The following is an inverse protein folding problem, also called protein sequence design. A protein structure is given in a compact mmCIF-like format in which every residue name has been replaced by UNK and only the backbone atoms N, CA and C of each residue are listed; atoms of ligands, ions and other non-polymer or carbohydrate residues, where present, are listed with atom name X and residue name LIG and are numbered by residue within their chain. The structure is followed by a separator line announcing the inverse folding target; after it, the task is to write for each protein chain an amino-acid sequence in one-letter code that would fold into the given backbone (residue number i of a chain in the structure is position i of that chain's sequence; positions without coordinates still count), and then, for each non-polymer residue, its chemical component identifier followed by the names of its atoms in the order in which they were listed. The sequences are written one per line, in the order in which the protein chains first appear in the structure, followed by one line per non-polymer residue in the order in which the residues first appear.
data_IF_825485838088
#
_entry.id   IF_825485838088
#
_cell.length_a   1.000
_cell.length_b   1.000
_cell.length_c   1.000
_cell.angle_alpha   90.00
_cell.angle_beta   90.00
_cell.angle_gamma   90.00
#
_symmetry.space_group_name_H-M   'P 1'
#
loop_
_entity.id
_entity.type
_entity.pdbx_description
1 polymer ?
#
# COMPACT_ATOMS: atom_id res chain seq x y z
N UNK A 1 13.95 -27.39 21.43
CA UNK A 1 15.03 -26.35 20.99
C UNK A 1 14.07 -25.08 19.82
N UNK A 2 14.16 -24.21 20.86
CA UNK A 2 14.14 -23.32 19.95
C UNK A 2 14.86 -22.45 19.16
N UNK A 3 14.43 -22.96 17.70
CA UNK A 3 15.52 -22.10 16.94
C UNK A 3 15.37 -20.80 16.75
N UNK A 4 16.11 -20.13 17.69
CA UNK A 4 15.74 -18.61 17.45
C UNK A 4 16.22 -17.73 15.80
N UNK A 5 15.75 -18.08 14.90
CA UNK A 5 16.05 -18.13 13.45
C UNK A 5 16.01 -16.34 13.46
N UNK A 6 17.31 -16.06 13.55
CA UNK A 6 17.79 -14.69 13.70
C UNK A 6 16.97 -13.23 12.43
N UNK A 7 15.63 -13.33 12.87
CA UNK A 7 14.86 -12.88 11.58
C UNK A 7 15.10 -11.30 11.99
N UNK A 8 15.52 -10.61 10.55
CA UNK A 8 15.20 -8.91 10.93
C UNK A 8 13.83 -8.27 11.63
N UNK A 9 14.10 -7.49 12.38
CA UNK A 9 12.74 -7.00 13.08
C UNK A 9 11.73 -6.40 11.98
N UNK A 10 11.97 -5.88 10.49
CA UNK A 10 10.90 -5.77 9.72
C UNK A 10 10.24 -6.97 9.50
N UNK A 11 10.72 -8.68 9.61
CA UNK A 11 10.23 -9.52 9.21
C UNK A 11 9.68 -10.26 10.03
N UNK A 12 9.63 -9.78 11.58
CA UNK A 12 8.81 -10.44 12.81
C UNK A 12 6.91 -10.53 12.40
N UNK A 13 6.36 -11.51 12.77
CA UNK A 13 4.93 -11.45 12.61
C UNK A 13 4.14 -10.23 12.92
N UNK A 14 4.67 -9.74 14.67
CA UNK A 14 4.36 -8.53 15.13
C UNK A 14 4.19 -7.61 14.15
N UNK A 15 5.18 -7.19 13.58
CA UNK A 15 5.42 -6.15 12.17
C UNK A 15 4.35 -5.95 11.37
N UNK A 16 4.83 -7.42 10.73
CA UNK A 16 3.16 -8.40 9.86
C UNK A 16 2.01 -7.68 10.21
N UNK A 17 1.52 -8.50 11.26
CA UNK A 17 -0.09 -7.89 12.18
C UNK A 17 -0.42 -6.67 12.12
N UNK A 18 0.32 -5.62 12.23
CA UNK A 18 0.44 -4.43 12.43
C UNK A 18 0.10 -3.80 11.05
N UNK A 19 0.97 -4.37 10.14
CA UNK A 19 0.77 -3.52 8.52
C UNK A 19 -0.48 -4.20 8.11
N UNK A 20 -1.08 -4.85 7.92
CA UNK A 20 -2.22 -5.71 7.43
C UNK A 20 -3.24 -5.13 8.31
N UNK A 21 -3.29 -4.24 9.48
CA UNK A 21 -4.49 -3.73 10.25
C UNK A 21 -4.30 -2.58 9.96
N UNK A 22 -2.96 -1.71 9.45
CA UNK A 22 -3.23 -0.55 8.72
C UNK A 22 -3.31 -0.36 7.25
N UNK A 23 -2.75 -1.83 6.90
CA UNK A 23 -3.47 -1.70 5.18
C UNK A 23 -5.36 -1.90 5.07
N UNK A 24 -5.75 -2.75 6.13
CA UNK A 24 -6.87 -2.90 6.33
C UNK A 24 -7.82 -1.22 6.85
N UNK A 25 -7.30 -0.46 7.34
CA UNK A 25 -7.60 0.96 7.49
C UNK A 25 -7.92 1.66 6.48
N UNK A 26 -6.38 1.64 5.90
CA UNK A 26 -6.27 2.32 4.42
C UNK A 26 -7.20 2.03 3.05
N UNK A 27 -7.87 0.70 3.65
CA UNK A 27 -8.61 0.07 2.57
C UNK A 27 -9.86 0.40 2.40
N UNK A 28 -10.56 0.37 4.33
CA UNK A 28 -11.39 1.25 4.67
C UNK A 28 -11.88 3.04 4.46
N UNK A 29 -10.36 3.43 4.25
CA UNK A 29 -10.74 4.80 4.33
C UNK A 29 -10.84 5.21 2.90
N UNK A 30 -10.09 4.94 2.06
CA UNK A 30 -9.91 5.17 1.17
C UNK A 30 -11.49 5.02 0.03
N UNK A 31 -11.97 3.80 0.35
CA UNK A 31 -13.39 3.62 -0.31
C UNK A 31 -14.88 4.19 0.34
N UNK A 32 -14.28 4.33 1.94
CA UNK A 32 -16.08 5.05 2.37
C UNK A 32 -15.69 6.27 2.09
N UNK A 33 -14.55 6.88 2.73
CA UNK A 33 -14.58 8.63 2.96
C UNK A 33 -13.71 9.02 1.97
N UNK A 34 -12.96 8.26 0.49
CA UNK A 34 -12.06 9.15 -0.43
C UNK A 34 -12.61 8.11 -1.95
N UNK A 35 -14.46 8.34 -2.41
CA UNK A 35 -14.43 7.93 -3.46
C UNK A 35 -14.74 6.54 -3.64
N UNK A 36 -14.68 5.83 -3.10
CA UNK A 36 -14.95 4.60 -3.27
C UNK A 36 -13.93 3.67 -4.02
N UNK A 37 -12.36 3.96 -4.24
CA UNK A 37 -11.46 3.32 -4.33
C UNK A 37 -10.43 2.16 -3.43
N UNK A 38 -10.19 1.45 -4.41
CA UNK A 38 -9.75 0.13 -2.42
C UNK A 38 -7.97 1.18 -3.15
N UNK A 39 -7.19 1.36 -1.92
CA UNK A 39 -5.74 1.64 -1.92
C UNK A 39 -4.92 0.27 -2.12
N UNK A 40 -5.51 -0.94 -1.82
CA UNK A 40 -4.78 -2.42 -1.80
C UNK A 40 -5.29 -3.40 -2.50
N UNK A 41 -6.71 -2.97 -2.76
CA UNK A 41 -7.28 -3.85 -4.16
C UNK A 41 -7.38 -3.96 -5.54
N UNK A 42 -6.41 -3.21 -5.90
CA UNK A 42 -6.22 -3.29 -8.02
C UNK A 42 -6.96 -3.71 -8.94
N UNK A 43 -7.40 -5.16 -8.72
CA UNK A 43 -7.96 -5.87 -9.16
C UNK A 43 -9.62 -5.19 -9.24
N UNK A 44 -10.39 -4.64 -8.33
CA UNK A 44 -11.38 -3.74 -7.94
C UNK A 44 -11.17 -2.91 -8.37
N UNK A 45 -10.22 -2.11 -8.36
CA UNK A 45 -10.18 -0.52 -9.15
C UNK A 45 -10.74 -0.78 -11.05
N UNK A 46 -9.59 -2.19 -11.42
CA UNK A 46 -9.60 -2.35 -12.71
C UNK A 46 -11.27 -2.77 -13.21
N UNK A 47 -11.77 -3.32 -12.20
CA UNK A 47 -13.06 -3.81 -12.81
C UNK A 47 -14.32 -2.82 -12.60
N UNK A 48 -14.01 -1.88 -12.02
CA UNK A 48 -14.81 -0.56 -11.67
C UNK A 48 -14.51 0.13 -13.05
N UNK A 49 -13.00 0.48 -13.18
CA UNK A 49 -12.77 1.19 -14.95
C UNK A 49 -13.09 0.31 -15.58
N UNK A 50 -13.19 -1.20 -15.71
CA UNK A 50 -13.89 -2.03 -17.16
C UNK A 50 -15.70 -1.64 -17.17
N UNK A 51 -15.76 -1.22 -15.84
CA UNK A 51 -17.52 -1.20 -15.99
C UNK A 51 -17.97 0.14 -16.34
N UNK A 52 -16.81 1.31 -16.21
CA UNK A 52 -17.33 2.96 -16.44
C UNK A 52 -16.83 2.79 -18.05
N UNK A 53 -15.78 2.13 -18.69
CA UNK A 53 -15.37 2.05 -20.16
C UNK A 53 -16.57 1.79 -20.59
N UNK A 54 -17.36 0.16 -20.28
CA UNK A 54 -18.53 -0.66 -20.55
C UNK A 54 -19.70 0.41 -21.05
N UNK A 55 -19.87 1.47 -19.79
CA UNK A 55 -21.02 2.19 -19.77
C UNK A 55 -20.39 3.25 -20.72
N UNK A 56 -19.51 3.78 -21.55
CA UNK A 56 -19.20 4.81 -21.92
C UNK A 56 -19.04 6.03 -21.23
N UNK A 57 -18.90 5.80 -19.71
CA UNK A 57 -18.55 6.72 -18.75
C UNK A 57 -17.13 6.98 -18.82
N UNK A 58 -16.48 8.15 -19.83
CA UNK A 58 -15.33 8.55 -19.85
C UNK A 58 -14.34 9.26 -18.26
N UNK A 59 -15.46 9.89 -17.90
CA UNK A 59 -14.90 10.86 -16.76
C UNK A 59 -14.47 9.68 -15.54
N UNK A 60 -15.34 9.41 -15.26
CA UNK A 60 -15.49 7.74 -14.21
C UNK A 60 -14.88 6.98 -14.56
N UNK A 61 -14.18 6.50 -15.72
CA UNK A 61 -12.83 5.89 -16.49
C UNK A 61 -12.04 6.62 -16.02
N UNK A 62 -11.38 7.66 -16.32
CA UNK A 62 -10.34 8.27 -16.25
C UNK A 62 -9.88 8.84 -14.36
N UNK A 63 -10.90 8.84 -13.84
CA UNK A 63 -11.16 9.36 -12.64
C UNK A 63 -10.34 7.77 -11.55
N UNK A 64 -10.58 6.61 -11.94
CA UNK A 64 -9.96 5.41 -11.61
C UNK A 64 -8.48 5.08 -12.19
N UNK A 65 -8.11 5.47 -12.99
CA UNK A 65 -7.07 5.72 -13.54
C UNK A 65 -5.76 6.15 -12.95
N UNK A 66 -6.01 7.51 -12.31
CA UNK A 66 -5.25 8.15 -10.86
C UNK A 66 -5.11 6.90 -9.92
N UNK A 67 -5.36 6.35 -9.14
CA UNK A 67 -5.56 5.24 -8.12
C UNK A 67 -4.56 4.67 -8.71
N UNK A 68 -4.78 3.48 -9.62
CA UNK A 68 -4.26 2.79 -10.52
C UNK A 68 -2.77 3.29 -10.99
N UNK A 69 -2.33 4.22 -11.20
CA UNK A 69 -1.43 4.87 -11.83
C UNK A 69 -0.26 5.08 -11.06
N UNK A 70 -0.99 5.48 -9.16
CA UNK A 70 -0.28 6.16 -8.53
C UNK A 70 0.44 4.62 -7.69
N UNK A 71 -0.27 3.70 -7.76
CA UNK A 71 -0.21 2.13 -7.29
C UNK A 71 1.09 1.56 -8.23
N UNK A 72 0.85 1.52 -9.33
CA UNK A 72 2.36 1.31 -10.26
C UNK A 72 3.20 1.96 -10.47
N UNK A 73 3.01 3.12 -9.99
CA UNK A 73 4.43 4.03 -9.66
C UNK A 73 5.17 3.57 -8.42
N UNK A 74 3.75 3.66 -7.39
CA UNK A 74 4.69 3.07 -6.19
C UNK A 74 5.72 1.89 -6.18
N UNK A 75 4.53 1.09 -6.42
CA UNK A 75 5.53 -0.66 -6.65
C UNK A 75 6.68 -0.25 -7.96
N UNK A 76 6.69 0.69 -8.94
CA UNK A 76 8.33 0.72 -9.72
C UNK A 76 9.01 1.33 -8.40
N UNK A 77 8.68 2.55 -7.80
CA UNK A 77 9.98 2.99 -7.26
C UNK A 77 10.15 2.09 -6.19
N UNK A 78 9.66 1.35 -5.60
CA UNK A 78 10.09 0.46 -4.41
C UNK A 78 10.90 -0.57 -4.35
N UNK A 79 10.97 -0.87 -6.29
CA UNK A 79 11.94 -1.95 -6.72
C UNK A 79 12.98 -1.09 -6.84
N UNK A 80 13.05 0.44 -7.22
CA UNK A 80 14.77 1.25 -7.73
C UNK A 80 15.67 1.37 -6.37
N UNK A 81 14.27 1.86 -5.80
CA UNK A 81 15.39 3.02 -4.46
C UNK A 81 15.82 2.15 -3.11
N UNK A 82 15.67 1.04 -2.92
CA UNK A 82 16.29 0.19 -1.79
C UNK A 82 18.08 0.33 -1.76
N UNK A 83 18.63 0.25 -3.10
CA UNK A 83 20.11 -0.23 -3.25
C UNK A 83 20.41 1.60 -3.28
N UNK A 84 19.92 2.45 -3.78
CA UNK A 84 20.71 4.18 -3.51
C UNK A 84 20.20 4.68 -2.67
N UNK A 85 19.02 4.14 -1.33
CA UNK A 85 19.23 4.58 -0.53
C UNK A 85 20.10 3.76 0.92
N UNK A 86 20.14 2.72 0.64
CA UNK A 86 20.92 1.68 1.56
C UNK A 86 22.75 2.45 1.28
N UNK A 87 23.17 3.02 0.13
CA UNK A 87 24.22 3.17 0.11
C UNK A 87 24.79 4.91 -0.08
N UNK A 88 23.75 5.72 -0.38
CA UNK A 88 23.69 7.01 0.25
C UNK A 88 23.00 7.79 1.08
N UNK A 89 22.12 6.96 2.12
CA UNK A 89 21.62 7.51 3.17
C UNK A 89 22.03 6.43 4.57
N UNK A 90 22.74 5.46 4.42
CA UNK A 90 23.05 4.30 5.30
C UNK A 90 21.50 3.49 6.66
N UNK A 91 20.37 3.93 5.97
CA UNK A 91 19.14 4.07 6.44
C UNK A 91 18.37 2.58 5.60
N UNK A 92 18.01 1.70 6.76
CA UNK A 92 17.26 0.85 6.05
C UNK A 92 16.01 1.11 5.05
N UNK A 93 15.75 0.99 4.00
CA UNK A 93 14.64 0.66 3.14
C UNK A 93 13.55 0.77 4.28
N UNK A 94 13.41 -0.34 4.67
CA UNK A 94 12.11 -0.72 5.49
C UNK A 94 11.48 0.56 6.56
N UNK A 95 12.98 0.67 7.09
CA UNK A 95 12.46 2.04 8.34
C UNK A 95 12.12 3.39 7.57
N UNK A 96 12.96 3.58 6.41
CA UNK A 96 12.54 4.52 5.99
C UNK A 96 10.91 4.77 5.20
N UNK A 97 10.52 3.75 5.17
CA UNK A 97 9.39 3.45 3.99
C UNK A 97 8.23 3.79 5.55
N UNK A 98 8.78 3.14 6.70
CA UNK A 98 7.49 3.75 7.33
C UNK A 98 7.63 5.21 8.02
N UNK A 99 8.80 5.59 8.03
CA UNK A 99 8.77 7.07 8.38
C UNK A 99 7.80 7.48 7.50
N UNK A 100 8.21 7.45 6.07
CA UNK A 100 6.97 8.39 4.40
C UNK A 100 5.68 7.61 4.73
N UNK A 101 5.18 6.69 5.33
CA UNK A 101 3.92 6.17 5.28
C UNK A 101 3.19 6.92 6.49
N UNK A 102 4.17 7.38 7.62
CA UNK A 102 3.76 7.70 8.65
C UNK A 102 3.84 9.45 8.45
N UNK A 103 4.20 10.31 8.13
CA UNK A 103 5.03 11.81 6.97
C UNK A 103 3.55 12.06 6.31
N UNK A 104 3.01 10.84 5.82
CA UNK A 104 1.71 10.92 4.18
C UNK A 104 0.54 10.67 5.44
N UNK A 105 -0.01 10.02 6.25
CA UNK A 105 -0.81 9.67 7.07
C UNK A 105 -0.96 11.08 7.75
N UNK A 106 0.06 11.62 8.49
CA UNK A 106 -0.09 12.92 9.18
C UNK A 106 -0.40 14.24 8.49
N UNK A 107 0.58 14.50 7.23
CA UNK A 107 -0.25 15.28 6.09
C UNK A 107 -1.53 14.81 5.78
N UNK A 108 -2.22 13.61 5.30
CA UNK A 108 -3.67 13.75 5.33
C UNK A 108 -4.69 13.98 5.98
N UNK A 109 -4.05 13.32 7.56
CA UNK A 109 -5.07 13.79 8.29
C UNK A 109 -5.38 15.75 8.67
N UNK A 110 -3.95 16.61 8.10
CA UNK A 110 -4.53 18.15 8.25
C UNK A 110 -4.92 18.08 6.37
N UNK A 111 -5.65 17.48 5.85
CA UNK A 111 -6.26 17.64 4.42
C UNK A 111 -7.59 17.96 4.80
N UNK A 112 -8.23 19.28 4.56
CA UNK A 112 -9.66 19.50 4.77
C UNK A 112 -10.51 18.70 4.04
N UNK A 113 -11.89 18.27 4.68
CA UNK A 113 -12.42 17.43 3.70
C UNK A 113 -13.05 18.10 2.17
N UNK A 114 -13.21 19.66 2.15
CA UNK A 114 -13.33 20.30 0.89
C UNK A 114 -12.25 19.82 -0.18
N UNK A 115 -10.87 19.20 0.58
CA UNK A 115 -9.83 19.27 -0.89
C UNK A 115 -10.82 17.66 -1.77
N UNK A 116 -9.78 18.22 -2.84
CA UNK A 116 -9.95 16.92 -3.79
C UNK A 116 -9.79 15.48 -3.14
N UNK A 117 -10.60 14.69 -3.41
CA UNK A 117 -10.12 13.26 -3.22
C UNK A 117 -9.34 12.44 -3.46
N UNK A 118 -8.68 12.76 -5.15
CA UNK A 118 -7.75 12.22 -5.61
C UNK A 118 -7.08 12.37 -4.85
N UNK A 119 -6.03 13.65 -3.72
CA UNK A 119 -5.00 13.77 -3.16
C UNK A 119 -5.13 12.32 -2.46
N UNK A 120 -5.91 12.43 -2.01
CA UNK A 120 -5.81 10.88 -0.16
C UNK A 120 -5.77 9.93 -1.43
N UNK A 121 -6.25 10.00 -2.13
CA UNK A 121 -6.37 8.35 -3.05
C UNK A 121 -4.82 8.00 -3.79
N UNK A 122 -4.69 9.12 -4.41
CA UNK A 122 -3.22 8.73 -5.12
C UNK A 122 -1.74 8.84 -4.22
N UNK A 123 -1.65 9.35 -2.98
CA UNK A 123 -1.09 9.11 -1.69
C UNK A 123 -1.10 8.08 -0.72
N UNK A 124 -2.50 7.38 -0.91
CA UNK A 124 -2.45 5.98 0.02
C UNK A 124 -2.06 5.00 -1.28
N UNK A 125 -2.89 4.90 -2.50
CA UNK A 125 -2.27 4.00 -3.03
C UNK A 125 -0.95 4.15 -3.25
N UNK A 126 -0.10 4.97 -3.75
CA UNK A 126 1.49 5.21 -3.74
C UNK A 126 2.08 4.17 -2.74
N UNK A 127 1.45 4.84 -1.28
CA UNK A 127 2.51 4.16 -0.35
C UNK A 127 1.78 2.34 -0.01
N UNK A 128 0.98 2.61 -0.53
CA UNK A 128 0.58 0.96 0.04
C UNK A 128 1.07 -0.30 -0.67
N UNK A 129 1.36 0.71 -2.23
CA UNK A 129 1.81 -0.35 -2.93
C UNK A 129 3.39 -0.41 -2.84
N UNK A 130 3.96 0.90 -2.28
CA UNK A 130 5.32 0.48 -1.61
C UNK A 130 5.58 -0.33 -0.89
N UNK A 131 4.71 -0.07 0.34
CA UNK A 131 4.61 -1.19 1.41
C UNK A 131 4.18 -3.05 1.25
N UNK A 132 3.22 -3.26 -0.01
CA UNK A 132 3.46 -3.97 -0.20
C UNK A 132 4.61 -4.82 -0.85
N UNK A 133 4.99 -3.85 -2.03
CA UNK A 133 6.49 -4.13 -2.71
C UNK A 133 7.80 -4.57 -1.66
N UNK A 134 7.90 -4.17 -0.72
CA UNK A 134 9.00 -4.53 0.75
C UNK A 134 8.78 -5.14 1.62
N UNK A 135 7.50 -5.36 1.94
CA UNK A 135 7.07 -6.69 3.28
C UNK A 135 6.33 -7.27 2.49
N UNK A 136 7.45 -8.24 2.00
CA UNK A 136 6.83 -9.59 1.10
C UNK A 136 7.51 -10.93 1.91
N UNK A 137 7.15 -11.05 3.15
CA UNK A 137 7.64 -12.09 3.95
C UNK A 137 7.79 -11.77 5.47
N UNK A 138 7.01 -13.26 6.32
CA UNK A 138 7.65 -12.56 7.81
C UNK A 138 7.87 -14.22 8.06
N UNK A 139 9.10 -14.17 8.80
CA UNK A 139 9.62 -15.41 9.86
C UNK A 139 9.76 -16.71 8.30
N UNK A 140 10.64 -15.78 7.71
CA UNK A 140 11.08 -16.88 6.28
C UNK A 140 9.71 -17.43 5.42
N UNK A 141 8.16 -17.30 5.33
CA UNK A 141 7.50 -17.13 5.00
C UNK A 141 6.71 -16.01 3.96
N UNK A 142 6.49 -16.39 2.76
CA UNK A 142 5.73 -15.33 1.63
C UNK A 142 5.00 -15.24 2.10
N UNK A 143 4.41 -13.60 2.61
CA UNK A 143 3.58 -13.18 2.86
C UNK A 143 2.88 -11.85 1.99
N UNK A 144 1.57 -11.19 2.00
CA UNK A 144 1.17 -10.41 1.71
C UNK A 144 0.61 -9.09 2.70
N UNK A 145 1.17 -8.16 2.66
CA UNK A 145 0.65 -7.47 3.82
C UNK A 145 -0.96 -6.34 3.74
N UNK A 146 -0.99 -6.96 2.34
CA UNK A 146 -1.97 -5.80 1.48
C UNK A 146 -3.43 -6.53 1.52
N UNK A 147 -3.00 -7.50 1.63
CA UNK A 147 -4.14 -8.96 1.41
C UNK A 147 -4.56 -10.05 2.84
N UNK A 148 -5.35 -9.88 3.40
CA UNK A 148 -5.70 -10.60 4.56
C UNK A 148 -5.68 -11.95 4.58
N UNK A 149 -6.41 -12.15 2.98
CA UNK A 149 -6.99 -13.27 2.97
C UNK A 149 -5.51 -14.80 2.17
N UNK A 150 -4.69 -14.00 1.98
CA UNK A 150 -3.38 -14.76 1.70
C UNK A 150 -2.53 -15.60 2.49
N UNK A 151 -3.24 -15.48 3.66
CA UNK A 151 -2.93 -16.51 5.11
C UNK A 151 -3.70 -17.62 5.46
N UNK A 152 -4.72 -17.62 4.77
CA UNK A 152 -5.98 -18.85 5.33
C UNK A 152 -5.60 -20.08 4.26
N UNK A 153 -4.39 -20.02 3.46
CA UNK A 153 -4.15 -21.10 3.09
C UNK A 153 -2.56 -21.73 3.18
N UNK A 154 -2.59 -21.58 4.82
CA UNK A 154 -0.78 -21.86 4.76
C UNK A 154 -1.48 -22.61 5.96
N UNK A 155 -1.66 -23.52 6.55
CA UNK A 155 -2.23 -24.54 7.73
C UNK A 155 -2.58 -26.01 7.26
#
# INVERSE_FOLDING_TARGET
MENTENYLECERNRVYYTLIAIAGFFGAYTFLLRGKVFCNAQTGNLVLLGLAIGQAEWETAAYYLFPISAYMAGAFISELLPNPVKYHLKIRWDTLLIAVEMATVLVLGLVPESAPVQISQVAVNFIASMQYNTFRQAEGTPMATTFATNHIHVS
#
